data_IF_219835391530
#
_entry.id   IF_219835391530
#
_cell.length_a   1.000
_cell.length_b   1.000
_cell.length_c   1.000
_cell.angle_alpha   90.00
_cell.angle_beta   90.00
_cell.angle_gamma   90.00
#
_symmetry.space_group_name_H-M   'P 1'
#
loop_
_entity.id
_entity.type
_entity.pdbx_description
1 polymer ?
#
# COMPACT_ATOMS: atom_id res chain seq x y z
N UNK A 1 12.61 -3.58 15.64
CA UNK A 1 13.13 -2.69 14.28
C UNK A 1 13.22 -3.95 13.50
N UNK A 2 12.33 -4.21 12.60
CA UNK A 2 12.38 -4.84 11.42
C UNK A 2 12.61 -4.28 10.48
N UNK A 3 14.33 -4.80 10.00
CA UNK A 3 14.86 -4.26 9.17
C UNK A 3 14.16 -5.38 7.71
N UNK A 4 13.63 -4.89 7.04
CA UNK A 4 13.15 -5.18 5.28
C UNK A 4 14.67 -5.20 5.09
N UNK A 5 14.96 -6.70 4.91
CA UNK A 5 16.49 -6.41 4.09
C UNK A 5 15.78 -6.59 2.73
N UNK A 6 15.99 -5.85 1.91
CA UNK A 6 15.51 -5.78 0.50
C UNK A 6 17.34 -6.46 -0.15
N UNK A 7 16.59 -8.01 -0.04
CA UNK A 7 17.32 -9.06 -0.51
C UNK A 7 17.56 -8.71 -2.09
N UNK A 8 18.49 -8.47 -2.39
CA UNK A 8 18.54 -8.64 -4.22
C UNK A 8 19.56 -9.99 -4.61
N UNK A 9 18.40 -10.74 -4.54
CA UNK A 9 19.16 -11.88 -5.30
C UNK A 9 18.35 -12.05 -6.66
N UNK A 10 19.12 -11.82 -7.08
CA UNK A 10 19.31 -11.87 -8.82
C UNK A 10 19.51 -13.69 -8.72
N UNK A 11 18.42 -14.63 -8.61
CA UNK A 11 18.54 -15.91 -8.48
C UNK A 11 16.85 -16.24 -9.30
N UNK A 12 17.12 -16.87 -10.30
CA UNK A 12 15.76 -17.57 -11.25
C UNK A 12 14.86 -18.08 -10.24
N UNK A 13 13.95 -16.97 -9.74
CA UNK A 13 12.60 -17.28 -8.97
C UNK A 13 11.86 -16.54 -8.68
N UNK A 14 10.82 -16.70 -8.67
CA UNK A 14 9.67 -15.96 -8.12
C UNK A 14 10.15 -14.83 -6.97
N UNK A 15 9.36 -13.66 -8.08
CA UNK A 15 10.01 -12.45 -7.35
C UNK A 15 8.41 -11.99 -6.66
N UNK A 16 8.92 -11.60 -5.25
CA UNK A 16 6.82 -11.13 -4.17
C UNK A 16 6.90 -10.14 -5.37
N UNK A 17 5.37 -9.38 -5.61
CA UNK A 17 5.07 -8.29 -6.03
C UNK A 17 3.98 -8.00 -5.73
N UNK A 18 3.12 -6.30 -5.63
CA UNK A 18 1.72 -6.75 -5.18
C UNK A 18 0.79 -7.05 -6.50
N UNK A 19 0.26 -7.75 -6.07
CA UNK A 19 -0.93 -8.19 -6.75
C UNK A 19 -2.20 -7.35 -7.14
N UNK A 20 -2.89 -6.48 -5.35
CA UNK A 20 -3.88 -5.78 -5.50
C UNK A 20 -3.72 -4.87 -4.11
N UNK A 21 -4.61 -4.00 -4.24
CA UNK A 21 -4.68 -3.02 -3.00
C UNK A 21 -5.75 -2.54 -3.02
N UNK A 22 -6.73 -2.80 -1.81
CA UNK A 22 -7.99 -2.15 -1.29
C UNK A 22 -7.66 -1.35 -0.21
N UNK A 23 -8.75 0.16 -0.33
CA UNK A 23 -8.39 1.19 0.32
C UNK A 23 -10.06 1.34 0.52
N UNK A 24 -10.08 1.84 1.83
CA UNK A 24 -11.03 2.06 3.08
C UNK A 24 -11.58 3.24 3.56
N UNK A 25 -11.89 4.89 3.09
CA UNK A 25 -11.90 5.63 3.49
C UNK A 25 -10.94 5.83 4.41
N UNK A 26 -10.24 6.40 2.95
CA UNK A 26 -9.44 7.20 3.09
C UNK A 26 -8.89 8.53 2.13
N UNK A 27 -9.06 9.72 2.49
CA UNK A 27 -8.89 11.08 1.41
C UNK A 27 -9.86 10.72 0.88
N UNK A 28 -9.38 11.37 -0.57
CA UNK A 28 -10.24 11.01 -1.85
C UNK A 28 -11.04 9.56 -1.99
N UNK A 29 -10.66 8.51 -1.50
CA UNK A 29 -10.80 6.84 -1.60
C UNK A 29 -11.77 6.50 -0.50
N UNK A 30 -13.08 6.65 -0.92
CA UNK A 30 -14.10 5.85 -0.11
C UNK A 30 -13.90 4.67 0.04
N UNK A 31 -14.16 3.65 -1.08
CA UNK A 31 -14.23 2.31 -0.82
C UNK A 31 -13.28 2.12 -2.56
N UNK A 32 -12.15 1.34 -2.70
CA UNK A 32 -11.61 1.75 -4.05
C UNK A 32 -10.74 0.10 -4.15
N UNK A 33 -11.18 -0.52 -4.82
CA UNK A 33 -9.93 -1.65 -5.16
C UNK A 33 -9.30 -1.90 -6.40
N UNK A 34 -7.78 -1.77 -6.65
CA UNK A 34 -6.90 -1.82 -7.79
C UNK A 34 -6.14 -2.83 -8.10
N UNK A 35 -6.00 -3.94 -9.37
CA UNK A 35 -5.46 -4.93 -9.54
C UNK A 35 -3.64 -4.28 -10.25
N UNK A 36 -2.38 -4.61 -9.83
CA UNK A 36 -1.75 -4.54 -10.45
C UNK A 36 -0.88 -5.33 -11.10
N UNK A 37 -0.71 -5.56 -12.33
CA UNK A 37 0.06 -5.74 -13.16
C UNK A 37 2.03 -5.54 -13.13
N UNK A 38 2.71 -6.35 -13.72
CA UNK A 38 3.87 -6.02 -14.01
C UNK A 38 4.24 -4.59 -14.47
N UNK A 39 3.42 -3.82 -15.13
CA UNK A 39 3.84 -2.31 -15.25
C UNK A 39 1.65 -2.09 -15.46
N UNK A 40 2.03 -1.45 -14.34
CA UNK A 40 0.30 -0.35 -14.03
C UNK A 40 0.75 0.74 -14.05
N UNK A 41 -0.37 2.14 -15.17
CA UNK A 41 -0.17 3.01 -15.49
C UNK A 41 -1.62 3.68 -14.66
N UNK A 42 -1.17 4.60 -13.44
CA UNK A 42 -2.51 5.53 -13.11
C UNK A 42 -2.88 6.89 -13.61
N UNK A 43 -4.10 6.52 -14.42
CA UNK A 43 -4.04 7.53 -15.55
C UNK A 43 -5.31 8.46 -14.74
N UNK A 44 -6.03 9.58 -14.87
CA UNK A 44 -7.03 10.14 -14.61
C UNK A 44 -6.37 12.10 -14.30
N UNK A 45 -7.41 12.63 -14.29
CA UNK A 45 -7.35 13.96 -13.70
C UNK A 45 -6.94 14.35 -12.35
N UNK A 46 -6.50 15.46 -12.17
CA UNK A 46 -5.80 16.23 -10.84
C UNK A 46 -7.05 16.09 -9.98
N UNK A 47 -6.51 15.72 -8.80
CA UNK A 47 -7.34 15.36 -7.68
C UNK A 47 -8.30 14.16 -7.24
N UNK A 48 -8.01 13.32 -8.87
CA UNK A 48 -8.81 12.19 -9.07
C UNK A 48 -8.28 11.12 -8.24
N UNK A 49 -7.43 11.41 -7.02
CA UNK A 49 -7.05 10.47 -5.99
C UNK A 49 -5.84 9.60 -6.21
N UNK A 50 -5.25 9.74 -7.49
CA UNK A 50 -4.34 8.96 -8.20
C UNK A 50 -3.02 8.51 -7.00
N UNK A 51 -2.64 9.92 -6.79
CA UNK A 51 -1.57 10.00 -5.56
C UNK A 51 -1.75 9.31 -4.23
N UNK A 52 -2.83 9.11 -3.79
CA UNK A 52 -3.97 8.85 -2.47
C UNK A 52 -3.48 7.26 -2.72
N UNK A 53 -3.46 6.15 -4.18
CA UNK A 53 -3.26 5.30 -4.02
C UNK A 53 -1.93 5.23 -3.38
N UNK A 54 -1.18 5.42 -3.96
CA UNK A 54 0.35 5.54 -3.77
C UNK A 54 0.76 6.17 -2.06
N UNK A 55 0.13 7.23 -1.31
CA UNK A 55 -0.03 7.37 -0.15
C UNK A 55 -0.34 6.15 0.45
N UNK A 56 -1.55 5.74 0.55
CA UNK A 56 -2.01 4.17 0.69
C UNK A 56 -0.90 3.15 0.62
N UNK A 57 0.21 3.00 -0.43
CA UNK A 57 0.73 2.07 -0.23
C UNK A 57 2.29 2.59 0.82
N UNK A 58 2.59 3.80 1.16
CA UNK A 58 3.40 4.55 1.98
C UNK A 58 3.15 4.13 3.57
N UNK A 59 1.56 4.60 3.75
CA UNK A 59 1.31 3.94 5.22
C UNK A 59 1.28 2.75 5.15
N UNK A 60 0.74 1.69 4.33
CA UNK A 60 1.42 0.47 4.50
C UNK A 60 2.56 0.05 4.88
N UNK A 61 3.57 0.05 3.80
CA UNK A 61 4.82 -0.64 4.36
C UNK A 61 5.88 0.56 5.06
N UNK A 62 4.80 1.63 6.21
CA UNK A 62 5.56 2.30 7.12
C UNK A 62 6.77 3.18 6.80
N UNK A 63 7.22 3.36 4.98
CA UNK A 63 7.92 4.26 5.27
C UNK A 63 7.65 6.00 5.29
N UNK A 64 8.77 5.94 6.40
CA UNK A 64 8.51 7.64 7.27
C UNK A 64 9.41 8.01 5.99
N UNK A 65 10.56 7.52 5.60
CA UNK A 65 12.00 8.63 5.44
C UNK A 65 11.27 9.20 3.51
N UNK A 66 11.18 10.35 3.56
CA UNK A 66 11.04 10.78 2.39
C UNK A 66 9.33 10.94 1.82
N UNK A 67 8.64 10.63 3.01
CA UNK A 67 7.01 10.83 3.07
C UNK A 67 6.75 12.64 3.34
N UNK A 68 5.84 13.02 2.57
CA UNK A 68 5.30 14.61 3.29
C UNK A 68 4.29 14.07 3.94
N UNK A 69 3.87 13.32 4.38
CA UNK A 69 3.39 12.36 5.49
C UNK A 69 3.81 11.51 6.57
N UNK A 70 4.23 12.10 7.42
CA UNK A 70 4.25 11.98 8.47
C UNK A 70 3.24 11.09 9.03
N UNK A 71 3.65 9.13 8.33
CA UNK A 71 2.81 8.11 8.60
C UNK A 71 2.70 7.52 9.95
N UNK A 72 3.42 8.18 11.33
CA UNK A 72 3.18 7.79 12.39
C UNK A 72 1.95 8.42 12.89
N UNK A 73 1.20 9.66 12.75
CA UNK A 73 0.10 10.12 13.20
C UNK A 73 -1.05 10.15 11.94
N UNK A 74 -1.70 9.45 11.51
CA UNK A 74 -3.24 9.30 10.27
C UNK A 74 -3.95 10.51 11.17
N UNK A 75 -4.76 11.75 10.96
CA UNK A 75 -5.38 12.87 11.47
C UNK A 75 -6.64 12.30 10.89
N UNK A 76 -7.41 13.59 11.33
CA UNK A 76 -8.69 13.54 10.91
C UNK A 76 -9.01 14.15 8.61
N UNK A 77 -8.12 14.59 8.68
CA UNK A 77 -7.54 14.94 6.98
C UNK A 77 -7.55 13.73 6.12
N UNK A 78 -7.02 12.69 6.77
CA UNK A 78 -6.72 11.48 5.98
C UNK A 78 -7.65 10.38 5.89
N UNK A 79 -8.68 11.18 6.70
CA UNK A 79 -10.54 10.11 6.59
C UNK A 79 -11.45 10.43 5.46
N UNK A 80 -11.89 9.26 4.94
CA UNK A 80 -12.75 10.32 3.84
C UNK A 80 -13.85 11.08 3.96
N UNK A 81 -13.96 12.12 3.78
CA UNK A 81 -15.11 13.43 4.45
C UNK A 81 -14.93 13.29 5.85
N UNK A 82 -13.69 13.14 6.41
CA UNK A 82 -13.45 13.58 7.76
C UNK A 82 -14.23 12.96 8.69
N UNK A 83 -14.55 11.22 7.84
CA UNK A 83 -15.55 10.29 9.09
C UNK A 83 -14.75 9.63 10.01
N UNK A 84 -14.85 9.75 10.66
CA UNK A 84 -13.98 9.40 11.86
C UNK A 84 -14.73 7.96 12.19
N UNK A 85 -16.16 7.71 12.40
CA UNK A 85 -16.99 6.89 12.75
C UNK A 85 -16.60 5.56 11.74
N UNK A 86 -15.82 5.42 10.86
CA UNK A 86 -15.81 4.39 9.97
C UNK A 86 -13.85 4.53 10.18
N UNK A 87 -12.89 3.22 10.28
CA UNK A 87 -11.85 3.07 10.17
C UNK A 87 -11.54 3.52 8.82
N UNK A 88 -10.20 3.80 8.50
CA UNK A 88 -9.32 3.44 7.14
C UNK A 88 -8.83 2.15 7.36
N UNK A 89 -8.87 1.69 6.31
CA UNK A 89 -9.00 0.22 6.16
C UNK A 89 -7.74 0.43 4.94
N UNK A 90 -6.24 -0.22 4.88
CA UNK A 90 -5.34 -0.54 3.64
C UNK A 90 -5.34 -2.35 3.75
N UNK A 91 -5.64 -2.90 2.69
CA UNK A 91 -5.15 -4.25 2.29
C UNK A 91 -4.27 -3.87 1.48
N UNK A 92 -3.63 -4.97 1.37
CA UNK A 92 -2.45 -5.06 0.31
C UNK A 92 -1.93 -6.75 -0.19
N UNK A 93 -2.79 -7.05 -0.96
CA UNK A 93 -2.54 -8.96 -1.61
C UNK A 93 -1.47 -8.86 -2.70
N UNK A 94 -0.79 -9.63 -2.08
CA UNK A 94 0.94 -9.89 -2.53
C UNK A 94 0.17 -11.31 -3.27
N UNK A 95 1.28 -11.50 -4.62
CA UNK A 95 1.67 -13.16 -5.28
C UNK A 95 2.83 -12.96 -5.31
N UNK A 96 3.38 -14.62 -6.17
CA UNK A 96 4.77 -14.53 -6.21
C UNK A 96 5.60 -14.73 -5.15
N UNK A 97 4.81 -15.24 -3.76
CA UNK A 97 5.54 -15.46 -2.62
C UNK A 97 6.76 -16.85 -2.97
N UNK A 98 8.13 -16.34 -3.04
CA UNK A 98 8.99 -17.34 -2.45
C UNK A 98 8.26 -18.35 -0.46
N UNK A 99 9.48 -19.23 -0.90
CA UNK A 99 8.94 -20.33 0.44
C UNK A 99 9.00 -19.60 1.90
N UNK A 100 10.46 -18.86 1.84
CA UNK A 100 10.65 -18.19 3.09
C UNK A 100 9.71 -16.83 3.42
N UNK A 101 9.51 -16.08 2.06
CA UNK A 101 8.14 -15.40 2.56
C UNK A 101 7.20 -16.20 3.19
N UNK A 102 6.57 -16.96 2.63
CA UNK A 102 5.61 -18.04 3.22
C UNK A 102 5.22 -18.01 4.71
N UNK A 103 6.89 -18.39 5.22
CA UNK A 103 7.32 -19.08 6.16
C UNK A 103 6.53 -17.73 7.16
N UNK A 104 7.29 -16.26 6.91
CA UNK A 104 7.15 -15.38 7.78
C UNK A 104 5.81 -14.64 8.12
N UNK A 105 5.19 -14.59 6.77
CA UNK A 105 3.80 -14.23 6.98
C UNK A 105 2.86 -15.37 7.37
N UNK A 106 3.30 -16.23 7.84
CA UNK A 106 1.79 -17.24 8.75
C UNK A 106 2.03 -17.01 10.22
N UNK A 107 2.82 -16.64 11.03
CA UNK A 107 2.96 -16.13 12.21
C UNK A 107 2.35 -14.83 12.67
#
# INVERSE_FOLDING_TARGET
MCAIKLCTLAKSGLVMRIKSISIKNFRSLKDCTIDFDRYTSLVGPNGAGKSNILYALNVFFRETEGSPTNLSDLDIEDFHARDVHEPIEITVTFCDLNTDAQTDFAE
#
